data_IF_643418809674
#
_entry.id   IF_643418809674
#
_cell.length_a   1.000
_cell.length_b   1.000
_cell.length_c   1.000
_cell.angle_alpha   90.00
_cell.angle_beta   90.00
_cell.angle_gamma   90.00
#
_symmetry.space_group_name_H-M   'P 1'
#
loop_
_entity.id
_entity.type
_entity.pdbx_description
1 polymer ?
#
# COMPACT_ATOMS: atom_id res chain seq x y z
N UNK A 1 22.95 6.86 43.45
CA UNK A 1 22.83 6.18 42.49
C UNK A 1 23.30 4.71 42.67
N UNK A 2 22.62 4.27 41.72
CA UNK A 2 22.77 3.57 40.68
C UNK A 2 20.67 4.17 39.87
N UNK A 3 20.52 5.05 38.92
CA UNK A 3 19.92 5.67 37.67
C UNK A 3 19.41 3.95 37.17
N UNK A 4 17.85 3.91 37.49
CA UNK A 4 16.88 2.95 37.11
C UNK A 4 16.17 3.68 35.09
N UNK A 5 17.14 3.42 34.24
CA UNK A 5 16.39 3.92 33.10
C UNK A 5 15.25 3.92 32.94
N UNK A 6 14.57 4.93 32.73
CA UNK A 6 13.67 5.12 32.31
C UNK A 6 12.87 4.04 31.14
N UNK A 7 11.53 3.88 30.92
CA UNK A 7 11.32 2.76 29.89
C UNK A 7 12.05 3.42 28.13
N UNK A 8 12.85 2.70 27.73
CA UNK A 8 13.13 2.94 25.92
C UNK A 8 12.02 3.26 25.42
N UNK A 9 12.17 4.49 24.81
CA UNK A 9 11.31 5.60 23.82
C UNK A 9 10.25 4.35 22.78
N UNK A 10 9.24 3.95 22.76
CA UNK A 10 8.37 2.83 21.92
C UNK A 10 8.91 3.93 20.86
N UNK A 11 8.77 3.30 19.64
CA UNK A 11 9.36 3.71 18.11
C UNK A 11 8.37 4.02 17.47
N UNK A 12 8.49 5.48 17.22
CA UNK A 12 7.89 6.55 16.96
C UNK A 12 6.65 5.95 16.21
N UNK A 13 5.22 6.28 16.87
CA UNK A 13 4.09 6.00 15.66
C UNK A 13 4.26 6.34 14.49
N UNK A 14 3.69 5.61 13.67
CA UNK A 14 3.38 6.05 12.28
C UNK A 14 2.54 7.02 12.44
N UNK A 15 2.93 8.28 11.62
CA UNK A 15 1.87 9.17 12.21
C UNK A 15 0.75 9.36 10.38
N UNK A 16 -0.16 8.37 10.85
CA UNK A 16 -1.13 8.05 9.99
C UNK A 16 -2.60 9.02 10.58
N UNK A 17 -3.13 9.42 9.33
CA UNK A 17 -4.43 10.08 9.69
C UNK A 17 -5.15 10.24 8.52
N UNK A 18 -6.74 10.79 8.23
CA UNK A 18 -7.31 11.19 7.11
C UNK A 18 -6.97 11.95 6.47
N UNK A 19 -7.02 11.85 5.22
CA UNK A 19 -6.92 13.09 4.44
C UNK A 19 -8.42 13.14 3.36
N UNK A 20 -9.50 13.05 3.60
CA UNK A 20 -10.62 12.35 2.79
C UNK A 20 -10.48 13.03 1.40
N UNK A 21 -10.13 12.15 0.05
CA UNK A 21 -10.79 10.31 0.60
C UNK A 21 -9.77 9.53 1.06
N UNK A 22 -8.58 10.00 1.64
CA UNK A 22 -7.26 8.80 1.50
C UNK A 22 -6.93 9.16 3.00
N UNK A 23 -6.64 7.78 3.49
CA UNK A 23 -6.06 7.05 4.74
C UNK A 23 -4.39 7.80 4.32
N UNK A 24 -3.93 8.48 4.99
CA UNK A 24 -2.67 8.75 4.69
C UNK A 24 -1.45 8.65 5.89
N UNK A 25 -0.34 7.67 5.71
CA UNK A 25 0.46 7.27 6.30
C UNK A 25 1.28 7.71 5.95
N UNK A 26 2.54 8.78 7.02
CA UNK A 26 4.24 9.47 7.12
C UNK A 26 4.92 8.38 7.30
N UNK A 27 6.07 8.83 6.89
CA UNK A 27 7.18 7.62 6.92
C UNK A 27 8.29 8.69 6.75
N UNK A 28 9.67 8.46 7.07
CA UNK A 28 11.47 8.74 6.70
C UNK A 28 10.88 8.95 5.41
N UNK A 29 11.33 10.51 4.65
CA UNK A 29 11.26 10.43 3.39
C UNK A 29 10.16 10.47 2.05
N UNK A 30 9.21 9.78 3.08
CA UNK A 30 8.22 9.68 1.99
C UNK A 30 6.50 9.65 2.45
N UNK A 31 5.58 9.68 2.13
CA UNK A 31 4.24 9.38 2.36
C UNK A 31 3.39 8.46 2.00
N UNK A 32 1.94 7.50 2.17
CA UNK A 32 1.30 7.54 1.21
C UNK A 32 0.11 7.47 1.49
N UNK A 33 -0.55 7.86 0.32
CA UNK A 33 -2.20 7.85 0.45
C UNK A 33 -2.75 6.86 -0.08
N UNK A 34 -3.66 5.97 0.66
CA UNK A 34 -4.66 5.19 0.47
C UNK A 34 -6.18 5.49 0.33
N UNK A 35 -6.47 5.09 -0.58
CA UNK A 35 -7.62 5.24 -1.41
C UNK A 35 -8.75 3.83 -0.35
N UNK A 36 -8.69 4.16 0.54
CA UNK A 36 -9.59 2.97 1.51
C UNK A 36 -10.97 2.89 1.54
N UNK A 37 -11.85 2.10 1.62
CA UNK A 37 -13.74 2.28 1.53
C UNK A 37 -13.88 2.68 3.04
N UNK A 38 -14.73 3.51 3.08
CA UNK A 38 -15.10 3.67 4.02
C UNK A 38 -15.58 3.28 5.62
N UNK A 39 -15.69 1.97 5.38
CA UNK A 39 -16.46 1.02 6.20
C UNK A 39 -15.58 -0.26 6.24
N UNK A 40 -14.19 -0.14 5.77
CA UNK A 40 -12.77 -1.22 5.50
C UNK A 40 -12.32 -0.97 6.85
N UNK A 41 -12.09 -1.93 7.40
CA UNK A 41 -10.76 -1.81 8.60
C UNK A 41 -9.41 -1.47 8.14
N UNK A 42 -8.82 -0.86 8.20
CA UNK A 42 -7.29 -0.62 7.83
C UNK A 42 -5.98 -1.95 7.84
N UNK A 43 -6.62 -2.74 8.87
CA UNK A 43 -5.84 -4.18 9.11
C UNK A 43 -6.61 -4.94 8.39
N UNK A 44 -7.63 -5.09 7.49
CA UNK A 44 -8.36 -6.08 6.98
C UNK A 44 -7.99 -5.52 5.36
N UNK A 45 -7.88 -4.92 4.86
CA UNK A 45 -7.51 -3.84 3.49
C UNK A 45 -6.98 -5.16 2.80
N UNK A 46 -7.91 -5.70 1.57
CA UNK A 46 -7.02 -6.88 0.58
C UNK A 46 -7.11 -6.25 -0.38
N UNK A 47 -7.47 -5.28 -0.81
CA UNK A 47 -7.46 -4.57 -2.36
C UNK A 47 -7.33 -2.86 -2.20
N UNK A 48 -6.37 -1.95 -2.19
CA UNK A 48 -6.21 -0.92 -2.16
C UNK A 48 -5.33 0.47 -3.41
N UNK A 49 -5.94 1.04 -3.94
CA UNK A 49 -5.63 2.24 -4.15
C UNK A 49 -4.06 2.96 -3.68
N UNK A 50 -3.37 3.13 -4.22
CA UNK A 50 -2.22 3.73 -3.44
C UNK A 50 -1.22 5.26 -4.06
N UNK A 51 -1.01 6.20 -3.71
CA UNK A 51 0.11 6.73 -4.33
C UNK A 51 0.89 7.07 -3.01
N UNK A 52 2.40 7.19 -3.92
CA UNK A 52 3.05 6.89 -2.71
C UNK A 52 4.48 8.56 -3.14
N UNK A 53 4.48 9.43 -2.68
CA UNK A 53 5.38 10.88 -2.65
C UNK A 53 6.44 11.04 -1.84
N UNK A 54 7.38 10.85 -2.89
CA UNK A 54 8.77 10.73 -2.44
C UNK A 54 9.29 12.25 -1.63
N UNK A 55 10.12 12.67 -0.79
CA UNK A 55 10.66 13.41 -0.71
C UNK A 55 11.36 14.95 -1.36
N UNK A 56 11.43 13.96 -2.87
CA UNK A 56 12.39 14.98 -4.14
C UNK A 56 10.68 15.16 -5.09
N UNK A 57 10.23 15.29 -4.48
CA UNK A 57 8.34 15.91 -5.12
C UNK A 57 7.87 14.39 -5.93
N UNK A 58 8.97 13.63 -6.23
CA UNK A 58 8.17 12.05 -7.30
C UNK A 58 7.00 11.48 -6.70
N UNK A 59 6.44 10.75 -7.63
CA UNK A 59 4.78 10.44 -7.50
C UNK A 59 4.68 9.27 -7.98
N UNK A 60 4.23 8.26 -7.71
CA UNK A 60 4.29 6.78 -7.58
C UNK A 60 2.58 6.53 -7.58
N UNK A 61 1.80 5.66 -8.27
CA UNK A 61 0.74 5.18 -8.08
C UNK A 61 0.69 3.32 -8.66
N UNK A 62 0.14 2.50 -7.96
CA UNK A 62 -0.31 1.38 -7.39
C UNK A 62 -1.23 0.93 -7.04
N UNK A 63 -2.33 -0.12 -7.72
CA UNK A 63 -3.60 -0.76 -7.05
C UNK A 63 -2.58 -2.42 -6.29
N UNK A 64 -2.46 -2.21 -5.19
CA UNK A 64 -2.37 -3.22 -4.64
C UNK A 64 -2.90 -4.45 -3.85
N UNK A 65 -3.01 -5.37 -4.05
CA UNK A 65 -3.82 -6.53 -3.86
C UNK A 65 -2.96 -7.49 -2.92
N UNK A 66 -3.59 -8.44 -1.82
CA UNK A 66 -3.25 -9.66 -1.17
C UNK A 66 -3.50 -11.14 -2.42
N UNK A 67 -2.41 -11.72 -2.25
CA UNK A 67 -2.57 -13.21 -2.99
C UNK A 67 -3.82 -13.94 -2.88
N UNK A 68 -4.70 -14.02 -1.73
CA UNK A 68 -5.63 -14.11 -1.24
C UNK A 68 -6.46 -13.81 -1.74
N UNK A 69 -6.35 -12.50 -2.10
CA UNK A 69 -7.99 -11.65 -3.00
C UNK A 69 -7.79 -11.62 -4.44
N UNK A 70 -5.95 -11.89 -4.70
CA UNK A 70 -6.35 -12.23 -6.08
C UNK A 70 -6.93 -13.47 -6.73
N UNK A 71 -6.53 -14.59 -5.48
CA UNK A 71 -7.46 -16.16 -5.95
C UNK A 71 -8.99 -15.86 -5.80
N UNK A 72 -9.44 -15.12 -4.69
CA UNK A 72 -10.86 -15.00 -4.99
C UNK A 72 -11.38 -13.91 -5.92
N UNK A 73 -11.24 -13.37 -6.34
CA UNK A 73 -11.15 -12.31 -7.66
C UNK A 73 -11.32 -13.47 -8.49
N UNK A 74 -10.41 -14.26 -8.98
CA UNK A 74 -9.97 -15.29 -10.34
C UNK A 74 -11.39 -15.99 -10.31
N UNK A 75 -11.73 -16.77 -8.92
CA UNK A 75 -12.59 -17.67 -8.18
C UNK A 75 -14.31 -17.44 -8.91
N UNK A 76 -14.57 -15.74 -8.41
CA UNK A 76 -15.49 -14.93 -9.06
C UNK A 76 -15.92 -14.81 -10.58
N UNK A 77 -14.89 -14.73 -10.90
CA UNK A 77 -14.60 -14.57 -12.43
C UNK A 77 -14.99 -15.80 -12.95
N UNK A 78 -14.53 -16.98 -12.57
CA UNK A 78 -15.09 -18.04 -13.28
C UNK A 78 -16.44 -17.88 -13.31
N UNK A 79 -17.55 -17.68 -12.76
CA UNK A 79 -19.32 -17.51 -12.94
C UNK A 79 -19.46 -16.10 -13.90
N UNK A 80 -18.72 -15.03 -13.70
CA UNK A 80 -18.86 -14.17 -14.81
C UNK A 80 -18.26 -14.38 -16.05
N UNK A 81 -17.11 -14.96 -16.26
CA UNK A 81 -16.92 -15.00 -18.09
C UNK A 81 -15.56 -13.78 -17.88
N UNK A 82 -15.09 -13.01 -16.58
CA UNK A 82 -14.10 -11.87 -17.06
C UNK A 82 -12.66 -12.24 -16.58
N UNK A 83 -11.62 -12.12 -17.41
CA UNK A 83 -10.28 -12.04 -17.25
C UNK A 83 -10.49 -13.82 -18.11
N UNK A 84 -10.93 -14.11 -19.05
CA UNK A 84 -10.92 -15.09 -19.64
C UNK A 84 -11.53 -16.11 -18.93
N UNK A 85 -12.21 -16.24 -18.06
CA UNK A 85 -12.92 -16.87 -16.76
C UNK A 85 -12.23 -17.44 -15.55
N UNK A 86 -11.51 -15.97 -15.42
CA UNK A 86 -10.90 -15.99 -14.32
C UNK A 86 -9.60 -16.80 -14.62
N UNK A 87 -8.96 -17.30 -15.41
CA UNK A 87 -7.59 -17.45 -15.75
C UNK A 87 -6.43 -16.58 -15.97
N UNK A 88 -6.87 -15.61 -15.71
CA UNK A 88 -5.62 -14.79 -15.56
C UNK A 88 -6.25 -13.69 -14.75
N UNK A 89 -4.89 -12.91 -14.08
CA UNK A 89 -5.10 -11.46 -12.94
C UNK A 89 -4.55 -10.58 -14.19
N UNK A 90 -4.34 -9.56 -14.02
CA UNK A 90 -3.80 -8.26 -14.71
C UNK A 90 -4.17 -6.86 -13.81
N UNK A 91 -3.33 -6.33 -13.91
CA UNK A 91 -3.82 -4.90 -13.66
C UNK A 91 -2.44 -3.80 -13.77
N UNK A 92 -2.32 -2.91 -14.74
CA UNK A 92 -1.23 -1.89 -15.13
C UNK A 92 -0.01 -1.68 -14.35
N UNK A 93 -0.69 -1.38 -13.24
CA UNK A 93 0.26 -0.97 -11.99
C UNK A 93 0.32 -1.88 -10.87
N UNK A 94 -0.45 -3.10 -10.29
CA UNK A 94 -0.51 -4.32 -9.70
C UNK A 94 0.44 -4.48 -9.20
N UNK A 95 0.42 -4.17 -7.69
CA UNK A 95 0.92 -5.29 -6.64
C UNK A 95 0.68 -5.97 -6.02
N UNK A 96 1.04 -7.21 -5.61
CA UNK A 96 0.52 -8.23 -4.98
C UNK A 96 1.58 -8.11 -3.59
N UNK A 97 0.98 -8.28 -2.40
CA UNK A 97 1.58 -8.47 -0.87
C UNK A 97 0.98 -9.91 -0.09
N UNK A 98 1.49 -9.89 0.35
CA UNK A 98 1.39 -12.03 1.11
C UNK A 98 0.17 -11.55 1.89
N UNK A 99 0.60 -10.34 2.67
CA UNK A 99 -0.60 -10.38 4.15
C UNK A 99 -1.75 -8.73 3.77
N UNK A 100 -2.55 -9.21 4.75
CA UNK A 100 -3.55 -8.05 4.42
C UNK A 100 -3.23 -6.74 5.45
N UNK A 101 -3.68 -5.71 5.28
CA UNK A 101 -3.64 -4.40 6.22
C UNK A 101 -2.69 -3.32 5.65
N UNK A 102 -2.93 -2.02 5.86
CA UNK A 102 -2.20 -0.95 5.60
C UNK A 102 -0.83 -0.90 6.05
N UNK A 103 -0.54 -1.30 7.04
CA UNK A 103 0.39 -1.85 8.00
C UNK A 103 1.57 -3.20 7.32
N UNK A 104 1.09 -3.41 6.74
CA UNK A 104 1.61 -4.87 5.92
C UNK A 104 2.07 -4.33 4.63
N UNK A 105 1.15 -3.34 4.00
CA UNK A 105 1.63 -2.41 2.65
C UNK A 105 3.05 -1.54 2.80
N UNK A 106 2.38 -1.04 3.80
CA UNK A 106 3.59 0.54 4.40
C UNK A 106 5.23 -0.70 4.55
N UNK A 107 5.28 -1.84 4.74
CA UNK A 107 6.40 -2.36 5.54
C UNK A 107 7.10 -2.61 3.45
N UNK A 108 6.31 -3.01 3.17
CA UNK A 108 6.60 -3.36 1.55
C UNK A 108 6.77 -2.48 0.71
N UNK A 109 6.14 -1.24 0.86
CA UNK A 109 6.51 -0.01 0.37
C UNK A 109 7.54 1.05 0.70
N UNK A 110 7.82 0.64 1.84
CA UNK A 110 9.08 1.05 3.13
C UNK A 110 10.46 0.14 2.39
N UNK A 111 10.49 -0.75 2.31
CA UNK A 111 11.23 -1.91 1.32
C UNK A 111 11.63 -1.44 -0.09
N UNK A 112 10.65 -0.57 -0.60
CA UNK A 112 10.92 -0.78 -2.22
C UNK A 112 11.66 0.56 -2.30
N UNK A 113 10.66 1.20 -1.32
CA UNK A 113 11.54 2.76 -1.15
C UNK A 113 12.90 3.08 -1.23
N UNK A 114 13.59 2.28 0.17
CA UNK A 114 14.76 1.63 0.40
C UNK A 114 15.90 1.11 -0.44
N UNK A 115 15.34 0.05 -1.31
CA UNK A 115 16.30 -0.26 -2.65
C UNK A 115 16.31 0.17 -3.79
N UNK A 116 15.18 1.13 -4.26
CA UNK A 116 15.24 2.18 -5.45
C UNK A 116 14.30 1.11 -6.44
N UNK A 117 13.17 0.49 -6.16
CA UNK A 117 12.86 -0.51 -7.20
C UNK A 117 11.55 -0.21 -7.22
N UNK A 118 11.30 1.26 -7.02
CA UNK A 118 10.04 1.46 -7.13
C UNK A 118 9.74 1.74 -9.15
N UNK A 119 10.55 2.38 -9.69
CA UNK A 119 10.78 1.71 -11.08
C UNK A 119 10.81 0.66 -11.55
N UNK A 120 9.28 -0.05 -11.77
CA UNK A 120 9.32 -1.07 -12.49
C UNK A 120 8.39 -1.64 -11.27
N UNK A 121 7.81 -1.35 -10.50
CA UNK A 121 6.92 -2.07 -9.91
C UNK A 121 5.73 -0.70 -9.58
N UNK A 122 5.95 0.54 -9.39
CA UNK A 122 5.13 1.22 -9.31
C UNK A 122 4.91 1.94 -10.81
N UNK A 123 3.96 2.54 -11.22
CA UNK A 123 3.73 3.23 -11.99
C UNK A 123 3.98 5.23 -11.69
N UNK A 124 5.09 5.29 -12.60
CA UNK A 124 5.23 7.29 -12.56
C UNK A 124 4.08 7.84 -12.85
N UNK A 125 3.54 8.73 -11.95
CA UNK A 125 3.02 9.65 -12.01
C UNK A 125 3.64 11.05 -12.42
N UNK A 126 2.71 11.61 -13.70
CA UNK A 126 3.76 12.85 -14.29
C UNK A 126 2.81 14.08 -13.36
N UNK A 127 4.13 15.17 -13.62
CA UNK A 127 3.78 16.72 -13.20
C UNK A 127 2.88 16.90 -13.66
N UNK A 128 1.71 17.19 -13.54
CA UNK A 128 0.15 18.01 -13.66
C UNK A 128 0.78 19.20 -14.58
N UNK A 129 0.50 19.27 -15.91
CA UNK A 129 0.84 20.73 -16.91
C UNK A 129 0.20 21.64 -16.17
#
# INVERSE_FOLDING_TARGET
MPQQAGPASEGRASDADWEAPYYRVRAAGFQVLFLVEPDEAIEEVCNVDAEVHLADGSRWSSTIFTLAEVDRLMRSWEASGEAVSGQCFFCADGLIVRNPGIGSMMRVIAGLVASGELDGVFRRIADPE
#
